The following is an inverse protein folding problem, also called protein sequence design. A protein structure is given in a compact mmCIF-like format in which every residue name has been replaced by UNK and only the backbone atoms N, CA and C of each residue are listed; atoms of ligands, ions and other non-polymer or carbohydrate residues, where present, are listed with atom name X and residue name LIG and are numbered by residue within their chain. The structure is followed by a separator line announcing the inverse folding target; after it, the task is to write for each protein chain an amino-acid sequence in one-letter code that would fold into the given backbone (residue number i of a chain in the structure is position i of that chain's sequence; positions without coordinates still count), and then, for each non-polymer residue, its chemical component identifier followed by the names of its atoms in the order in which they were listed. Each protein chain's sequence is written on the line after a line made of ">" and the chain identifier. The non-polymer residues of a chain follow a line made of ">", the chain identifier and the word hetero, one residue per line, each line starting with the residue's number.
data_IF_664013022397
#
_entry.id   IF_664013022397
#
_cell.length_a   1.000
_cell.length_b   1.000
_cell.length_c   1.000
_cell.angle_alpha   90.00
_cell.angle_beta   90.00
_cell.angle_gamma   90.00
#
_symmetry.space_group_name_H-M   'P 1'
#
loop_
_entity.id
_entity.type
_entity.pdbx_description
1 polymer ?
#
# COMPACT_ATOMS: atom_id res chain seq x y z
N UNK A 1 -21.25 18.88 24.92
CA UNK A 1 -20.44 18.27 24.12
C UNK A 1 -21.37 18.45 23.03
N UNK A 2 -21.39 19.12 21.56
CA UNK A 2 -22.31 19.11 20.83
C UNK A 2 -22.32 17.64 20.24
N UNK A 3 -23.34 16.92 19.12
CA UNK A 3 -23.51 15.84 19.06
C UNK A 3 -23.54 15.78 17.61
N UNK A 4 -21.67 15.18 17.15
CA UNK A 4 -21.50 15.03 15.30
C UNK A 4 -22.52 14.60 15.00
N UNK A 5 -22.73 15.46 13.81
CA UNK A 5 -23.72 14.66 12.86
C UNK A 5 -23.37 13.72 12.16
N UNK A 6 -24.48 13.02 12.18
CA UNK A 6 -24.19 11.08 11.41
C UNK A 6 -23.00 11.27 10.15
N UNK A 7 -23.24 12.40 9.52
CA UNK A 7 -22.35 12.81 8.54
C UNK A 7 -20.63 12.79 9.29
N UNK A 8 -20.80 13.81 9.91
CA UNK A 8 -19.44 13.44 10.78
C UNK A 8 -18.85 12.08 10.85
N UNK A 9 -19.87 11.60 12.02
CA UNK A 9 -19.54 10.37 12.62
C UNK A 9 -19.00 9.06 11.63
N UNK A 10 -19.86 9.42 10.13
CA UNK A 10 -19.63 8.44 9.05
C UNK A 10 -18.23 8.35 8.62
N UNK A 11 -17.87 9.72 8.39
CA UNK A 11 -16.66 10.03 7.69
C UNK A 11 -15.61 9.69 8.99
N UNK A 12 -15.85 10.11 10.31
CA UNK A 12 -14.80 9.71 11.48
C UNK A 12 -14.53 8.04 11.32
N UNK A 13 -15.30 7.60 10.96
CA UNK A 13 -14.96 6.49 10.81
C UNK A 13 -14.66 5.85 9.45
N UNK A 14 -15.06 5.95 8.67
CA UNK A 14 -14.30 6.27 7.51
C UNK A 14 -12.34 6.13 7.44
N UNK A 15 -12.31 7.43 7.75
CA UNK A 15 -11.04 7.61 7.97
C UNK A 15 -10.15 6.65 8.73
N UNK A 16 -10.51 6.21 9.92
CA UNK A 16 -10.21 4.66 10.61
C UNK A 16 -9.51 3.92 9.77
N UNK A 17 -10.45 3.04 8.52
CA UNK A 17 -10.55 2.25 7.56
C UNK A 17 -9.75 2.49 6.62
N UNK A 18 -9.50 3.83 5.94
CA UNK A 18 -9.05 4.40 5.24
C UNK A 18 -7.86 5.42 4.90
N UNK A 19 -7.41 5.82 5.79
CA UNK A 19 -6.75 6.79 6.49
C UNK A 19 -6.74 8.07 5.49
N UNK A 20 -8.03 8.39 5.37
CA UNK A 20 -8.51 9.71 4.45
C UNK A 20 -8.49 10.92 5.32
N UNK A 21 -8.66 11.94 4.81
CA UNK A 21 -8.42 13.07 5.63
C UNK A 21 -10.31 13.81 5.45
N UNK A 22 -10.57 14.40 6.02
CA UNK A 22 -11.87 14.91 6.23
C UNK A 22 -12.60 15.70 4.83
N UNK A 23 -11.37 15.89 3.96
CA UNK A 23 -12.02 16.88 2.48
C UNK A 23 -12.31 15.78 1.49
N UNK A 24 -11.32 14.51 1.73
CA UNK A 24 -11.89 13.42 1.27
C UNK A 24 -13.15 12.55 1.63
N UNK A 25 -13.48 12.15 3.04
CA UNK A 25 -13.83 11.58 3.25
C UNK A 25 -15.72 11.79 3.69
N UNK A 26 -15.89 13.00 4.06
CA UNK A 26 -17.32 13.98 4.11
C UNK A 26 -17.90 13.88 2.51
N UNK A 27 -17.21 13.97 1.49
CA UNK A 27 -17.87 14.23 0.20
C UNK A 27 -18.29 12.69 -0.38
N UNK A 28 -17.08 11.67 -0.25
CA UNK A 28 -17.52 10.04 -0.54
C UNK A 28 -18.91 9.81 0.25
N UNK A 29 -19.19 10.24 1.98
CA UNK A 29 -19.78 9.80 2.66
C UNK A 29 -21.73 10.35 2.34
N UNK A 30 -21.66 11.81 2.16
CA UNK A 30 -22.47 12.36 1.25
C UNK A 30 -23.10 11.65 -0.01
N UNK A 31 -22.36 11.16 -0.82
CA UNK A 31 -22.53 10.49 -2.08
C UNK A 31 -22.70 9.03 -1.49
N UNK A 32 -22.99 8.42 -0.58
CA UNK A 32 -23.54 6.83 -0.06
C UNK A 32 -22.34 6.03 0.15
N UNK A 33 -20.91 6.62 -0.71
CA UNK A 33 -19.91 5.48 -0.48
C UNK A 33 -19.54 5.04 0.88
N UNK A 34 -19.89 4.76 1.28
CA UNK A 34 -19.13 4.45 2.95
C UNK A 34 -17.89 3.63 2.41
N UNK A 35 -18.00 2.99 2.23
CA UNK A 35 -16.29 2.02 1.84
C UNK A 35 -16.98 0.46 0.74
N UNK A 36 -17.14 0.71 -0.68
CA UNK A 36 -17.45 0.35 -1.60
C UNK A 36 -16.62 -1.18 -1.14
N UNK A 37 -16.82 -2.28 -1.80
CA UNK A 37 -15.90 -2.98 -2.62
C UNK A 37 -15.67 -3.10 -3.58
N UNK A 38 -14.49 -3.93 -4.64
CA UNK A 38 -14.61 -4.04 -5.92
C UNK A 38 -15.77 -4.43 -6.55
N UNK A 39 -16.02 -3.68 -8.05
CA UNK A 39 -17.04 -4.76 -8.28
C UNK A 39 -17.56 -6.04 -9.28
N UNK A 40 -15.73 -5.77 -9.76
CA UNK A 40 -15.21 -6.79 -10.89
C UNK A 40 -14.29 -7.32 -10.08
N UNK A 41 -14.22 -8.73 -11.05
CA UNK A 41 -12.79 -9.95 -10.27
C UNK A 41 -11.77 -9.75 -11.01
N UNK A 42 -11.61 -9.06 -12.43
CA UNK A 42 -10.44 -8.23 -12.66
C UNK A 42 -9.74 -7.06 -11.56
N UNK A 43 -10.85 -6.41 -11.35
CA UNK A 43 -10.23 -5.30 -10.20
C UNK A 43 -9.83 -5.59 -8.97
N UNK A 44 -11.05 -7.02 -8.22
CA UNK A 44 -10.19 -7.64 -7.05
C UNK A 44 -9.01 -8.22 -7.02
N UNK A 45 -8.71 -8.63 -8.04
CA UNK A 45 -7.49 -9.62 -8.71
C UNK A 45 -6.30 -8.47 -8.43
N UNK A 46 -6.31 -7.42 -9.22
CA UNK A 46 -5.87 -6.23 -9.36
C UNK A 46 -4.93 -5.54 -7.31
N UNK A 47 -6.43 -5.53 -7.20
CA UNK A 47 -6.07 -5.10 -5.66
C UNK A 47 -5.19 -6.26 -5.15
N UNK A 48 -5.67 -7.06 -5.17
CA UNK A 48 -5.31 -8.31 -3.72
C UNK A 48 -3.53 -8.33 -4.15
N UNK A 49 -3.44 -8.54 -5.57
CA UNK A 49 -1.76 -8.33 -5.89
C UNK A 49 -1.04 -7.37 -5.44
N UNK A 50 -1.89 -6.21 -5.67
CA UNK A 50 -1.22 -4.73 -5.26
C UNK A 50 -0.93 -4.42 -3.64
N UNK A 51 -1.99 -5.39 -2.50
CA UNK A 51 -2.03 -5.53 -1.16
C UNK A 51 -0.30 -6.92 -0.68
N UNK A 52 -0.76 -7.66 -1.68
CA UNK A 52 0.36 -8.62 -1.46
C UNK A 52 1.70 -8.23 -1.73
N UNK A 53 1.77 -7.14 -2.92
CA UNK A 53 3.49 -6.55 -3.20
C UNK A 53 3.85 -5.49 -2.23
N UNK A 54 2.34 -4.58 -1.84
CA UNK A 54 2.70 -3.51 -0.73
C UNK A 54 3.61 -4.30 0.63
N UNK A 55 3.00 -5.46 1.11
CA UNK A 55 3.17 -6.17 2.19
C UNK A 55 4.86 -6.49 1.96
N UNK A 56 5.47 -7.39 0.75
CA UNK A 56 6.77 -7.53 0.54
C UNK A 56 7.30 -5.92 0.44
N UNK A 57 7.11 -4.91 -0.29
CA UNK A 57 8.03 -3.39 -0.09
C UNK A 57 7.80 -3.28 0.94
N UNK A 58 6.89 -2.99 2.00
CA UNK A 58 6.72 -2.46 3.13
C UNK A 58 8.29 -3.35 4.01
N UNK A 59 8.37 -4.90 3.78
CA UNK A 59 9.72 -5.32 4.28
C UNK A 59 11.11 -4.95 4.23
N UNK A 60 10.89 -4.45 2.86
CA UNK A 60 12.11 -3.35 2.45
C UNK A 60 12.09 -2.17 3.03
N UNK A 61 11.20 -1.28 2.97
CA UNK A 61 11.51 -0.21 3.33
C UNK A 61 11.61 -0.27 5.07
N UNK A 62 11.50 -1.38 5.86
CA UNK A 62 11.64 -1.19 7.19
C UNK A 62 13.33 -1.36 7.15
N UNK A 63 14.27 -1.82 6.33
CA UNK A 63 15.60 -1.58 6.06
C UNK A 63 16.42 -0.31 5.59
N UNK A 64 15.19 0.54 5.57
CA UNK A 64 15.60 1.91 5.07
C UNK A 64 15.58 2.78 5.82
N UNK A 65 16.81 3.27 6.33
CA UNK A 65 16.54 4.86 7.96
C UNK A 65 15.76 5.71 6.82
N UNK A 66 14.77 6.26 7.85
CA UNK A 66 15.00 6.43 9.57
C UNK A 66 13.94 5.61 9.97
N UNK A 67 13.23 4.77 9.01
CA UNK A 67 12.21 3.48 9.19
C UNK A 67 13.01 2.40 9.87
N UNK A 68 12.22 1.92 10.90
CA UNK A 68 12.77 1.20 11.92
C UNK A 68 11.92 -0.02 12.46
N UNK A 69 12.28 -1.13 13.20
CA UNK A 69 10.92 -1.81 13.61
C UNK A 69 9.97 -0.90 15.24
N UNK A 70 10.67 -0.15 15.65
CA UNK A 70 9.97 1.13 16.42
C UNK A 70 9.25 2.34 15.56
N UNK A 71 9.56 2.29 14.08
CA UNK A 71 9.70 3.56 13.43
C UNK A 71 8.80 2.93 12.24
N UNK A 72 7.33 2.29 12.42
CA UNK A 72 7.06 1.78 11.03
C UNK A 72 6.73 2.48 9.90
N UNK A 73 7.39 1.56 8.80
CA UNK A 73 7.21 2.39 7.77
C UNK A 73 5.87 0.81 6.73
N UNK A 74 5.19 1.80 6.17
CA UNK A 74 4.24 1.28 5.55
C UNK A 74 4.02 1.15 3.83
N UNK A 75 3.52 0.86 2.94
CA UNK A 75 3.23 1.56 1.57
C UNK A 75 2.66 2.11 1.54
N UNK A 76 1.29 2.36 1.88
CA UNK A 76 0.63 3.19 1.89
C UNK A 76 -0.31 4.02 2.90
N UNK A 77 -0.04 5.43 3.18
CA UNK A 77 -0.39 6.09 3.88
C UNK A 77 -2.12 6.46 4.42
N UNK A 78 -2.57 6.31 2.74
CA UNK A 78 -4.08 6.57 2.65
C UNK A 78 -4.15 5.84 1.66
N UNK A 79 -5.42 4.72 1.65
CA UNK A 79 -6.05 4.52 0.42
C UNK A 79 -7.59 4.94 0.35
N UNK A 80 -7.93 5.43 -0.80
CA UNK A 80 -9.31 5.89 -1.17
C UNK A 80 -9.81 4.85 -1.98
N UNK A 81 -10.86 4.46 -1.44
CA UNK A 81 -12.03 3.71 -1.90
C UNK A 81 -12.94 4.42 -2.91
N UNK A 82 -12.73 3.45 -4.39
CA UNK A 82 -14.02 3.75 -5.42
C UNK A 82 -14.22 2.95 -6.37
N UNK A 83 -14.26 3.19 -7.20
CA UNK A 83 -14.16 2.00 -8.66
C UNK A 83 -13.44 1.71 -8.77
N UNK A 84 -12.17 2.78 -9.22
CA UNK A 84 -10.67 2.33 -9.35
C UNK A 84 -9.93 3.05 -8.35
N UNK A 85 -9.38 2.10 -6.88
CA UNK A 85 -8.98 2.81 -6.01
C UNK A 85 -7.77 3.55 -5.61
N UNK A 86 -7.65 4.97 -4.91
CA UNK A 86 -6.29 5.74 -5.32
C UNK A 86 -5.51 5.33 -4.20
N UNK A 87 -4.40 5.42 -4.50
CA UNK A 87 -3.21 4.57 -3.51
C UNK A 87 -2.48 6.01 -3.29
N UNK A 88 -2.18 6.79 -2.05
CA UNK A 88 -1.22 7.31 -1.33
C UNK A 88 -0.06 6.93 -0.76
N UNK A 89 1.02 7.25 -1.40
CA UNK A 89 2.63 6.10 -1.05
C UNK A 89 2.39 6.74 0.29
N UNK A 90 3.32 6.57 0.97
CA UNK A 90 4.45 6.68 2.31
C UNK A 90 5.49 6.97 1.37
N UNK A 91 6.32 7.95 2.56
CA UNK A 91 7.39 8.24 1.61
C UNK A 91 8.81 7.05 1.30
N UNK A 92 9.48 7.37 -0.16
CA UNK A 92 10.18 6.24 -0.66
C UNK A 92 9.26 5.06 -0.91
N UNK A 93 8.47 4.65 -0.56
CA UNK A 93 7.21 3.25 -0.80
C UNK A 93 7.68 3.29 -2.62
N UNK A 94 7.41 4.36 -3.22
CA UNK A 94 7.26 3.95 -5.33
C UNK A 94 8.51 3.39 -5.55
N UNK A 95 9.52 3.53 -4.74
CA UNK A 95 10.64 2.01 -5.71
C UNK A 95 10.37 0.73 -5.30
N UNK A 96 10.24 0.63 -4.12
CA UNK A 96 9.92 -0.91 -3.58
C UNK A 96 8.55 -0.93 -3.99
N UNK A 97 7.58 -0.58 -3.97
CA UNK A 97 6.52 -1.08 -4.77
C UNK A 97 6.69 -1.16 -6.33
N UNK A 98 6.58 -0.04 -6.88
CA UNK A 98 7.29 -0.55 -8.65
C UNK A 98 7.95 -2.13 -8.75
N UNK A 99 8.75 -2.09 -7.91
CA UNK A 99 9.77 -3.00 -8.00
C UNK A 99 9.08 -4.64 -7.86
N UNK A 100 8.14 -4.56 -6.89
CA UNK A 100 7.40 -5.57 -6.61
C UNK A 100 6.19 -5.56 -7.78
N UNK A 101 5.79 -4.95 -8.23
CA UNK A 101 4.52 -4.72 -9.16
C UNK A 101 4.89 -4.93 -10.80
N UNK A 102 6.02 -4.44 -10.87
CA UNK A 102 5.88 -4.36 -12.40
C UNK A 102 6.87 -6.08 -12.91
N UNK A 103 5.88 -6.52 -13.80
CA UNK A 103 6.54 -7.23 -14.84
C UNK A 103 7.50 -7.96 -15.01
N UNK A 104 8.19 -8.96 -14.44
CA UNK A 104 9.94 -9.00 -14.56
C UNK A 104 9.73 -10.69 -14.57
N UNK A 105 10.91 -11.28 -14.89
CA UNK A 105 11.46 -12.80 -15.06
C UNK A 105 12.51 -12.67 -13.81
N UNK A 106 12.99 -13.45 -12.55
CA UNK A 106 13.61 -13.81 -11.90
C UNK A 106 13.92 -15.27 -11.64
N UNK A 107 15.22 -15.81 -12.12
CA UNK A 107 15.67 -17.57 -11.70
C UNK A 107 14.37 -17.94 -12.98
N UNK A 108 13.86 -17.74 -14.03
CA UNK A 108 13.02 -18.36 -14.79
C UNK A 108 11.65 -18.39 -14.35
N UNK A 109 10.87 -17.39 -13.38
CA UNK A 109 9.70 -17.37 -12.77
C UNK A 109 8.97 -16.12 -13.29
N UNK A 110 8.02 -15.78 -13.52
CA UNK A 110 7.49 -14.55 -13.53
C UNK A 110 6.94 -13.94 -12.35
N UNK A 111 7.22 -12.78 -12.24
CA UNK A 111 7.32 -11.61 -10.86
C UNK A 111 6.69 -10.59 -11.07
N UNK A 112 5.86 -9.76 -10.14
CA UNK A 112 4.85 -9.23 -10.57
C UNK A 112 3.65 -9.37 -11.23
N UNK A 113 3.40 -8.34 -11.37
CA UNK A 113 1.40 -8.45 -12.06
C UNK A 113 1.96 -8.54 -13.86
N UNK A 114 1.51 -9.70 -14.16
CA UNK A 114 1.19 -9.97 -15.84
C UNK A 114 0.47 -8.99 -16.22
N UNK A 115 0.80 -7.95 -17.30
CA UNK A 115 0.29 -7.28 -18.20
C UNK A 115 0.30 -6.29 -17.59
N UNK A 116 0.69 -5.39 -16.57
CA UNK A 116 0.46 -4.62 -16.30
C UNK A 116 1.17 -3.09 -16.90
N UNK A 117 0.44 -2.14 -16.96
CA UNK A 117 1.13 -0.98 -17.97
C UNK A 117 0.71 0.11 -17.02
N UNK A 118 1.33 1.38 -17.53
CA UNK A 118 1.40 2.79 -16.48
C UNK A 118 1.28 3.75 -18.02
N UNK A 119 0.00 4.44 -17.28
CA UNK A 119 0.22 5.70 -17.87
C UNK A 119 0.59 7.08 -17.00
N UNK A 120 0.94 7.68 -17.18
CA UNK A 120 1.38 8.95 -16.73
C UNK A 120 0.67 10.17 -17.00
N UNK A 121 0.12 10.84 -15.98
CA UNK A 121 -1.05 12.04 -15.90
C UNK A 121 -0.11 12.99 -14.98
N UNK A 122 -0.80 14.10 -14.73
CA UNK A 122 0.51 15.70 -14.46
C UNK A 122 0.55 15.21 -12.77
N UNK A 123 -0.63 14.62 -12.23
CA UNK A 123 -0.14 14.62 -10.85
C UNK A 123 -0.50 13.16 -10.28
N UNK A 124 -0.01 12.30 -11.09
CA UNK A 124 -0.58 10.80 -10.64
C UNK A 124 0.09 9.89 -12.02
N UNK A 125 0.46 8.66 -11.44
CA UNK A 125 0.40 7.36 -12.13
C UNK A 125 -0.63 6.64 -12.20
N UNK A 126 -1.25 5.93 -13.23
CA UNK A 126 -2.09 4.88 -13.25
C UNK A 126 -1.94 3.87 -13.60
N UNK A 127 -1.59 2.77 -13.18
CA UNK A 127 -1.52 1.47 -13.32
C UNK A 127 -2.68 0.79 -14.06
N UNK A 128 -2.59 0.12 -14.76
CA UNK A 128 -3.55 -0.93 -15.28
C UNK A 128 -3.27 -2.25 -15.98
N UNK A 129 -4.02 -3.09 -15.55
CA UNK A 129 -4.07 -4.64 -16.74
C UNK A 129 -5.42 -5.09 -16.66
N UNK A 130 -5.22 -5.16 -18.01
CA UNK A 130 -7.19 -5.56 -18.84
C UNK A 130 -7.88 -4.49 -18.18
N UNK A 131 -9.21 -4.62 -17.90
CA UNK A 131 -10.23 -3.72 -17.19
C UNK A 131 -9.90 -3.56 -15.95
N UNK A 132 -8.82 -3.74 -15.30
CA UNK A 132 -8.60 -3.49 -13.74
C UNK A 132 -7.64 -2.00 -13.93
N UNK A 133 -7.46 -1.53 -12.71
CA UNK A 133 -6.97 0.04 -12.77
C UNK A 133 -6.56 0.39 -10.76
N UNK A 134 -5.44 0.90 -10.88
CA UNK A 134 -5.22 1.35 -9.61
C UNK A 134 -4.58 3.07 -9.88
N UNK A 135 -4.55 4.00 -9.16
CA UNK A 135 -4.32 5.48 -9.40
C UNK A 135 -3.19 5.44 -8.36
N UNK A 136 -1.65 6.02 -8.20
CA UNK A 136 -0.88 6.21 -7.21
C UNK A 136 -0.85 7.64 -7.39
N UNK A 137 -1.17 8.40 -6.62
CA UNK A 137 -1.80 9.53 -6.25
C UNK A 137 -0.63 10.40 -5.42
N UNK A 138 -0.06 11.97 -6.53
CA UNK A 138 1.34 12.92 -6.33
C UNK A 138 2.08 11.91 -6.70
N UNK A 139 1.84 10.99 -7.72
CA UNK A 139 3.28 10.99 -8.61
C UNK A 139 3.42 10.87 -9.69
N UNK A 140 4.13 12.43 -9.92
CA UNK A 140 4.40 12.78 -11.24
C UNK A 140 5.64 12.48 -11.83
N UNK A 141 5.61 12.56 -13.44
CA UNK A 141 6.56 12.09 -13.95
C UNK A 141 8.13 12.33 -13.51
N UNK A 142 8.42 13.29 -12.74
CA UNK A 142 10.02 13.17 -11.59
C UNK A 142 9.99 12.27 -10.25
N UNK A 143 8.78 12.00 -9.86
CA UNK A 143 8.88 10.93 -9.01
C UNK A 143 8.56 9.06 -9.63
N UNK A 144 7.98 9.62 -10.68
CA UNK A 144 8.05 7.99 -11.79
C UNK A 144 9.42 7.44 -12.10
N UNK A 145 10.45 8.60 -12.44
CA UNK A 145 11.40 8.73 -12.72
C UNK A 145 12.34 8.09 -11.85
N UNK A 146 12.02 8.67 -11.02
CA UNK A 146 13.17 8.36 -9.32
C UNK A 146 13.03 7.15 -8.80
N UNK A 147 11.39 6.76 -8.97
CA UNK A 147 10.66 4.71 -8.60
C UNK A 147 11.37 4.12 -9.61
N UNK A 148 11.51 4.41 -11.11
CA UNK A 148 12.02 3.44 -11.80
C UNK A 148 13.69 3.46 -11.96
N UNK A 149 14.25 4.55 -11.55
CA UNK A 149 16.05 4.35 -10.80
C UNK A 149 16.03 3.38 -9.72
N UNK A 150 15.50 3.13 -8.87
CA UNK A 150 15.44 2.31 -7.48
C UNK A 150 14.99 1.49 -8.57
N UNK A 151 13.63 0.59 -8.85
CA UNK A 151 13.44 -0.50 -9.53
C UNK A 151 15.21 -0.76 -10.80
N UNK A 152 15.62 -0.01 -11.44
CA UNK A 152 16.71 -0.51 -12.53
C UNK A 152 18.04 -1.18 -11.35
N UNK A 153 18.12 -0.12 -10.47
CA UNK A 153 19.33 -0.41 -9.41
C UNK A 153 19.14 -1.81 -8.61
N UNK A 154 18.07 -2.30 -7.88
CA UNK A 154 17.37 -3.18 -7.74
C UNK A 154 17.57 -4.30 -8.80
N UNK A 155 17.30 -4.73 -9.94
CA UNK A 155 17.41 -5.17 -10.71
C UNK A 155 19.19 -5.56 -10.97
N UNK A 156 19.83 -4.49 -11.18
CA UNK A 156 21.15 -4.39 -10.98
C UNK A 156 22.02 -5.36 -10.28
N UNK A 157 21.80 -4.79 -8.52
CA UNK A 157 21.93 -5.27 -7.16
C UNK A 157 21.51 -6.82 -6.97
N UNK A 158 20.18 -7.48 -7.81
CA UNK A 158 20.19 -9.04 -7.77
C UNK A 158 20.30 -9.10 -8.77
N UNK A 159 21.30 -9.10 -9.96
CA UNK A 159 21.44 -9.76 -10.84
C UNK A 159 20.00 -9.72 -11.74
N UNK A 160 18.87 -9.90 -11.89
CA UNK A 160 17.25 -10.10 -11.98
C UNK A 160 17.81 -9.32 -13.43
N UNK A 161 17.93 -9.92 -14.29
CA UNK A 161 17.96 -9.37 -15.64
C UNK A 161 16.66 -9.03 -16.33
N UNK A 162 16.18 -7.52 -16.78
CA UNK A 162 15.29 -7.34 -17.43
C UNK A 162 14.76 -8.20 -18.97
N UNK A 163 14.02 -9.12 -18.48
CA UNK A 163 13.13 -9.08 -19.78
C UNK A 163 11.78 -8.07 -19.83
N UNK A 164 12.08 -7.58 -21.47
CA UNK A 164 10.70 -6.97 -21.58
C UNK A 164 8.85 -8.16 -21.80
N UNK A 165 8.20 -8.18 -21.02
CA UNK A 165 7.52 -9.49 -20.95
C UNK A 165 7.56 -10.13 -19.62
N UNK A 166 6.55 -10.50 -19.22
CA UNK A 166 7.08 -11.08 -17.96
C UNK A 166 6.09 -11.06 -16.98
N UNK A 167 5.59 -11.27 -15.29
CA UNK A 167 4.63 -11.21 -14.70
C UNK A 167 4.00 -12.86 -14.44
N UNK A 168 3.44 -12.57 -13.15
CA UNK A 168 2.68 -13.75 -12.48
C UNK A 168 1.54 -13.76 -13.03
N UNK A 169 0.56 -13.94 -13.77
CA UNK A 169 -0.57 -14.35 -14.47
C UNK A 169 -1.25 -15.05 -13.80
N UNK A 170 -1.04 -16.08 -12.78
CA UNK A 170 -1.81 -16.49 -11.66
C UNK A 170 -2.68 -15.95 -10.97
N UNK A 171 -4.06 -16.27 -10.92
CA UNK A 171 -4.78 -15.86 -10.05
C UNK A 171 -4.89 -15.94 -8.44
N UNK A 172 -4.48 -15.07 -7.58
CA UNK A 172 -4.46 -15.01 -5.96
C UNK A 172 -6.15 -15.31 -5.76
N UNK A 173 -5.64 -16.46 -5.04
CA UNK A 173 -6.98 -17.25 -4.23
C UNK A 173 -7.71 -15.85 -3.41
N UNK A 174 -8.89 -16.10 -3.28
CA UNK A 174 -10.01 -15.27 -2.45
C UNK A 174 -9.89 -13.85 -2.56
N UNK A 175 -9.20 -13.74 -3.85
CA UNK A 175 -8.79 -11.99 -4.01
C UNK A 175 -9.72 -10.82 -4.11
N UNK A 176 -11.37 -11.00 -3.76
CA UNK A 176 -12.28 -10.58 -3.11
C UNK A 176 -11.88 -10.13 -1.45
N UNK A 177 -11.68 -10.91 -0.67
CA UNK A 177 -10.76 -10.74 0.50
C UNK A 177 -9.48 -10.19 0.62
N UNK A 178 -8.30 -10.36 -0.17
CA UNK A 178 -7.36 -9.38 -0.66
C UNK A 178 -7.77 -7.95 -0.86
N UNK A 179 -9.24 -7.70 -2.07
CA UNK A 179 -9.42 -6.55 -2.51
C UNK A 179 -9.99 -5.40 -1.19
N UNK A 180 -10.77 -6.65 -0.30
CA UNK A 180 -11.15 -6.04 0.50
C UNK A 180 -10.44 -5.67 1.89
N UNK A 181 -9.53 -6.31 2.09
CA UNK A 181 -8.31 -5.70 2.96
C UNK A 181 -7.65 -4.80 2.55
N UNK A 182 -6.97 -4.49 1.33
CA UNK A 182 -6.36 -3.02 0.77
C UNK A 182 -6.96 -2.00 1.08
N UNK A 183 -8.32 -2.11 0.70
CA UNK A 183 -9.04 -0.84 1.19
C UNK A 183 -9.21 -0.76 2.22
N UNK A 184 -9.05 -1.03 3.14
CA UNK A 184 -9.31 -1.31 5.01
C UNK A 184 -7.89 -1.57 5.32
N UNK A 185 -6.51 -1.12 5.10
CA UNK A 185 -5.41 -1.52 5.62
C UNK A 185 -4.97 -0.54 6.24
N UNK A 186 -5.23 0.92 6.27
CA UNK A 186 -5.18 1.49 6.77
C UNK A 186 -5.50 0.67 8.96
N UNK A 187 -6.22 0.27 9.04
CA UNK A 187 -6.75 -0.73 10.26
C UNK A 187 -5.30 -1.15 10.92
N UNK A 188 -4.01 -1.04 10.27
CA UNK A 188 -2.96 -1.65 10.72
C UNK A 188 -1.71 -0.81 10.50
N UNK A 189 -2.25 0.97 10.48
CA UNK A 189 -1.13 1.83 10.11
C UNK A 189 -0.05 1.98 11.56
N UNK A 190 -0.50 1.43 12.55
CA UNK A 190 0.06 1.92 13.70
C UNK A 190 1.05 0.29 14.06
N UNK A 191 0.91 -0.61 13.26
CA UNK A 191 1.42 -1.67 13.56
C UNK A 191 3.32 -1.62 12.84
N UNK A 192 4.00 -2.19 13.78
CA UNK A 192 5.92 -2.14 13.01
C UNK A 192 5.82 -2.39 12.15
N UNK A 193 4.72 -3.92 11.98
CA UNK A 193 4.81 -4.02 10.35
C UNK A 193 3.44 -5.01 9.46
N UNK A 194 3.19 -5.31 8.72
CA UNK A 194 2.03 -5.97 8.17
C UNK A 194 2.50 -6.86 7.04
N UNK A 195 1.76 -8.49 7.67
CA UNK A 195 1.99 -9.17 6.32
C UNK A 195 0.95 -9.84 5.90
N UNK A 196 0.11 -9.62 4.94
CA UNK A 196 -1.02 -10.56 4.02
C UNK A 196 -1.06 -11.22 2.91
N UNK A 197 -1.21 -12.68 3.18
CA UNK A 197 -1.49 -13.51 1.56
C UNK A 197 -2.09 -14.25 2.00
N UNK A 198 -3.12 -15.01 0.45
CA UNK A 198 -3.88 -16.07 0.75
C UNK A 198 -2.86 -17.29 1.14
N UNK A 199 -3.70 -18.04 2.45
CA UNK A 199 -3.33 -19.50 2.42
C UNK A 199 -4.29 -20.86 2.59
N UNK A 200 -4.17 -21.58 1.35
CA UNK A 200 -5.21 -22.23 1.73
C UNK A 200 -6.58 -21.59 1.29
N UNK A 201 -7.80 -22.06 1.86
CA UNK A 201 -9.18 -20.89 1.97
C UNK A 201 -9.17 -19.34 2.78
N UNK A 202 -8.31 -19.39 3.27
CA UNK A 202 -8.85 -18.30 3.43
C UNK A 202 -7.48 -17.24 3.36
N UNK A 203 -7.25 -16.04 3.70
CA UNK A 203 -6.10 -14.69 4.04
C UNK A 203 -5.27 -14.64 5.41
N UNK A 204 -4.36 -15.34 5.57
CA UNK A 204 -3.79 -15.17 6.72
C UNK A 204 -3.26 -13.54 6.72
N UNK A 205 -3.25 -12.65 8.00
CA UNK A 205 -3.26 -11.74 8.36
C UNK A 205 -2.31 -11.34 9.58
N UNK A 206 -1.07 -10.61 9.15
CA UNK A 206 0.54 -11.00 10.77
C UNK A 206 0.41 -9.64 10.72
N UNK A 207 0.60 -9.21 12.14
CA UNK A 207 1.01 -7.72 12.33
C UNK A 207 2.01 -7.58 13.76
N UNK A 208 3.05 -7.27 13.76
CA UNK A 208 3.32 -7.13 15.34
C UNK A 208 3.18 -5.28 15.91
N UNK A 209 2.52 -5.90 17.47
CA UNK A 209 1.90 -4.19 17.83
C UNK A 209 0.94 -3.82 17.10
N UNK A 210 1.08 -2.60 17.37
CA UNK A 210 -0.46 -1.73 17.11
C UNK A 210 -1.37 -2.33 17.71
N UNK A 211 -2.66 -2.36 17.19
CA UNK A 211 -3.71 -2.61 17.31
C UNK A 211 -4.26 -3.66 17.66
N UNK A 212 -5.09 -4.55 19.03
CA UNK A 212 -5.23 -5.90 19.06
C UNK A 212 -6.19 -6.19 17.99
N UNK A 213 -6.09 -7.70 18.10
CA UNK A 213 -6.60 -8.42 17.68
C UNK A 213 -8.08 -8.78 17.45
N UNK A 214 -8.34 -8.33 18.60
CA UNK A 214 -9.77 -8.03 19.26
C UNK A 214 -10.87 -7.32 18.23
N UNK A 215 -10.07 -5.88 18.45
CA UNK A 215 -10.65 -4.84 17.92
C UNK A 215 -9.94 -4.47 16.03
N UNK A 216 -9.13 -5.20 15.65
CA UNK A 216 -9.22 -5.00 14.33
C UNK A 216 -10.30 -5.88 13.86
N UNK A 217 -10.33 -7.42 14.76
CA UNK A 217 -12.23 -8.20 14.19
C UNK A 217 -13.00 -7.59 14.23
N UNK A 218 -13.57 -6.54 15.37
CA UNK A 218 -14.70 -5.84 15.63
C UNK A 218 -14.82 -5.08 14.25
N UNK A 219 -13.65 -4.16 14.34
CA UNK A 219 -13.77 -3.47 12.89
C UNK A 219 -14.40 -4.31 11.44
N UNK A 220 -13.27 -5.50 11.09
CA UNK A 220 -13.63 -6.11 10.33
C UNK A 220 -15.06 -6.71 10.20
N UNK A 221 -15.79 -7.06 11.53
CA UNK A 221 -17.36 -7.33 11.70
C UNK A 221 -18.25 -6.23 11.28
N UNK A 222 -18.02 -4.75 11.09
CA UNK A 222 -19.03 -3.43 11.40
C UNK A 222 -19.52 -3.70 9.86
N UNK A 223 -20.68 -3.74 10.12
CA UNK A 223 -21.80 -3.73 9.04
C UNK A 223 -21.73 -3.02 8.12
N UNK A 224 -21.23 -1.30 7.80
CA UNK A 224 -20.85 -0.19 6.96
C UNK A 224 -19.69 0.11 6.16
N UNK A 225 -18.46 -1.11 7.27
CA UNK A 225 -17.22 -0.52 7.13
C UNK A 225 -16.03 -2.19 7.09
N UNK A 226 -16.69 -3.06 7.58
CA UNK A 226 -16.34 -4.00 7.55
C UNK A 226 -16.31 -5.37 6.21
N UNK A 227 -15.97 -6.49 6.31
CA UNK A 227 -15.79 -7.68 5.56
C UNK A 227 -16.38 -8.55 5.55
N UNK A 228 -17.33 -9.24 5.22
CA UNK A 228 -17.96 -11.14 5.42
C UNK A 228 -16.54 -12.05 5.29
N UNK A 229 -15.90 -11.66 4.74
CA UNK A 229 -14.42 -12.45 4.04
C UNK A 229 -14.08 -13.32 5.28
N UNK A 230 -13.86 -14.71 5.35
CA UNK A 230 -12.65 -15.59 6.57
C UNK A 230 -11.24 -14.97 6.55
N UNK A 231 -10.72 -14.50 7.20
CA UNK A 231 -9.20 -13.87 7.58
C UNK A 231 -9.14 -14.26 8.77
N UNK A 232 -8.06 -14.91 8.75
CA UNK A 232 -7.27 -15.63 9.79
C UNK A 232 -6.55 -14.44 10.66
N UNK A 233 -6.26 -13.77 11.54
CA UNK A 233 -5.88 -12.66 12.55
C UNK A 233 -5.19 -13.05 12.83
N UNK A 234 -3.86 -13.02 13.12
CA UNK A 234 -2.86 -13.17 14.09
C UNK A 234 -1.59 -11.76 14.37
N UNK A 235 -1.85 -11.45 15.74
CA UNK A 235 -1.14 -10.35 15.99
C UNK A 235 0.28 -11.09 17.28
N UNK A 236 1.36 -10.34 16.58
CA UNK A 236 2.84 -10.57 17.31
C UNK A 236 2.96 -9.48 18.09
N UNK A 237 3.67 -9.82 19.35
CA UNK A 237 3.68 -8.72 20.43
C UNK A 237 5.08 -7.59 19.54
N UNK A 238 5.17 -6.16 19.67
CA UNK A 238 5.69 -5.50 19.25
C UNK A 238 7.70 -5.84 19.54
N UNK A 239 8.56 -6.03 19.07
CA UNK A 239 9.49 -6.22 18.94
C UNK A 239 10.19 -4.83 19.96
N UNK A 240 10.69 -5.48 21.09
CA UNK A 240 11.05 -4.38 22.19
C UNK A 240 12.56 -3.26 21.79
N UNK A 241 13.22 -4.01 20.87
CA UNK A 241 14.28 -3.19 20.24
C UNK A 241 14.63 -3.20 18.75
N UNK A 242 15.32 -2.81 18.29
CA UNK A 242 15.32 -2.09 17.11
C UNK A 242 16.74 -2.91 16.64
N UNK A 243 17.23 -3.36 15.40
CA UNK A 243 18.31 -3.98 14.57
C UNK A 243 19.38 -2.69 14.91
N UNK A 244 20.17 -3.52 15.88
CA UNK A 244 21.59 -2.80 15.44
C UNK A 244 21.84 -1.99 14.20
N UNK A 245 22.18 -0.37 14.30
CA UNK A 245 22.40 0.49 12.88
C UNK A 245 23.36 -0.25 11.94
N UNK A 246 24.20 -0.96 12.70
CA UNK A 246 25.29 -1.83 12.07
C UNK A 246 24.76 -2.96 11.45
N UNK A 247 23.97 -3.55 11.82
CA UNK A 247 23.47 -4.60 10.68
C UNK A 247 22.41 -4.42 9.91
N UNK A 248 22.41 -2.93 9.82
CA UNK A 248 21.48 -2.46 8.29
C UNK A 248 22.77 -2.38 7.60
N UNK A 249 23.12 -3.45 7.01
CA UNK A 249 23.92 -3.67 6.13
C UNK A 249 23.61 -2.81 4.76
N UNK A 250 22.33 -3.23 4.49
CA UNK A 250 22.16 -3.25 3.13
C UNK A 250 22.67 -2.22 2.22
N UNK A 251 23.50 -2.33 1.20
CA UNK A 251 24.11 -0.97 0.84
C UNK A 251 23.20 -0.18 -0.36
N UNK A 252 22.49 0.48 0.39
CA UNK A 252 21.45 1.41 -0.03
C UNK A 252 21.72 2.90 -0.68
N UNK A 253 21.94 3.16 -1.95
CA UNK A 253 22.55 4.20 -2.57
C UNK A 253 22.38 5.70 -1.53
N UNK A 254 22.95 6.38 -1.30
CA UNK A 254 22.76 7.84 -0.76
C UNK A 254 21.68 8.47 -1.46
N UNK A 255 21.29 8.73 -2.83
CA UNK A 255 19.85 8.79 -3.33
C UNK A 255 18.79 8.32 -3.10
N UNK A 256 18.68 6.58 -2.68
CA UNK A 256 17.35 6.23 -1.94
C UNK A 256 17.15 6.29 0.04
N UNK A 257 18.69 6.97 0.41
CA UNK A 257 18.46 6.97 1.91
C UNK A 257 18.01 9.02 2.24
N UNK A 258 18.75 9.22 1.52
CA UNK A 258 18.73 10.62 1.59
C UNK A 258 17.08 11.16 1.39
N UNK A 259 16.47 12.10 2.28
CA UNK A 259 14.93 12.72 2.24
C UNK A 259 15.48 13.15 0.68
N UNK A 260 15.27 12.62 -0.38
CA UNK A 260 14.10 13.09 -1.80
C UNK A 260 12.79 13.03 -1.40
N UNK A 261 12.71 14.45 -0.66
CA UNK A 261 11.30 14.86 -0.46
C UNK A 261 10.86 15.07 -1.96
N UNK A 262 9.52 14.43 -1.76
CA UNK A 262 8.70 14.74 -3.18
C UNK A 262 8.46 16.40 -2.90
N UNK A 263 9.22 17.05 -4.05
CA UNK A 263 8.93 18.02 -3.34
C UNK A 263 8.02 19.03 -2.90
N UNK A 264 8.42 19.48 -1.53
CA UNK A 264 7.91 20.03 -0.73
C UNK A 264 7.02 21.50 -1.99
N UNK A 265 6.15 21.98 -2.44
CA UNK A 265 5.67 22.85 -3.37
C UNK A 265 6.58 24.19 -2.68
N UNK A 266 7.43 24.81 -3.52
CA UNK A 266 8.14 25.79 -3.11
C UNK A 266 7.50 26.99 -2.29
N UNK A 267 7.46 26.92 -1.23
CA UNK A 267 7.30 28.27 -0.37
C UNK A 267 8.51 28.78 0.25
N UNK A 268 8.68 29.39 -1.24
CA UNK A 268 9.41 31.16 -0.67
C UNK A 268 8.61 31.41 0.43
N UNK A 269 9.49 32.23 1.44
CA UNK A 269 8.87 33.56 2.06
C UNK A 269 9.02 35.02 1.03
N UNK A 270 8.41 35.39 0.44
CA UNK A 270 8.51 36.50 -0.24
C UNK A 270 9.25 37.82 0.97
N UNK A 271 10.14 37.79 0.57
CA UNK A 271 11.26 38.91 1.62
C UNK A 271 10.82 40.03 1.51
N UNK A 272 9.59 40.93 2.32
CA UNK A 272 9.80 42.30 1.68
C UNK A 272 10.99 43.13 1.64
#
# INVERSE_FOLDING_TARGET
>A
MARLSTTDQLADLRRTYTGENLSQAVPAVRSGELLPDAATEAQRQLEAKVLAAACTAASVLQLMPPASIIRPAHAFRTVEPGETVRLHLSDRALGPLLFELLPRTEAGFGMGVAGLRHEQHRRSAELTTGDAAVVLAGVDQAAWDAGMRYVRWMHEFRGVGHTDGGGNDEELAQAATGSALLRRVHLWHEASWLRALPMGEAWFVEWAGGPAEAEVRERLRHPDFGTTADIALRRIDAPTRDVEEGMRTYPWPEEFVSAVTAAEPDQRPDHR
#
